data_IF_689870888153
#
_entry.id   IF_689870888153
#
_cell.length_a   1.000
_cell.length_b   1.000
_cell.length_c   1.000
_cell.angle_alpha   90.00
_cell.angle_beta   90.00
_cell.angle_gamma   90.00
#
_symmetry.space_group_name_H-M   'P 1'
#
loop_
_entity.id
_entity.type
_entity.pdbx_description
1 polymer ?
#
# COMPACT_ATOMS: atom_id res chain seq x y z
N UNK A 1 -55.18 24.99 -34.16
CA UNK A 1 -55.19 23.99 -34.19
C UNK A 1 -53.37 23.40 -34.32
N UNK A 2 -52.65 22.85 -33.25
CA UNK A 2 -51.37 22.58 -32.54
C UNK A 2 -50.52 22.51 -33.91
N UNK A 3 -49.27 22.35 -34.12
CA UNK A 3 -48.31 21.70 -33.57
C UNK A 3 -47.07 23.03 -33.81
N UNK A 4 -46.30 22.25 -33.23
CA UNK A 4 -44.33 22.32 -32.72
C UNK A 4 -43.56 22.35 -33.87
N UNK A 5 -42.30 22.85 -34.16
CA UNK A 5 -41.13 22.03 -34.57
C UNK A 5 -40.19 23.08 -34.69
N UNK A 6 -39.05 22.68 -33.57
CA UNK A 6 -38.04 22.76 -33.01
C UNK A 6 -37.20 22.58 -34.12
N UNK A 7 -36.02 23.49 -34.65
CA UNK A 7 -34.32 22.96 -35.61
C UNK A 7 -33.47 23.29 -34.56
N UNK A 8 -32.23 22.79 -34.01
CA UNK A 8 -31.51 22.88 -33.06
C UNK A 8 -30.46 24.00 -34.02
N UNK A 9 -29.58 24.65 -33.21
CA UNK A 9 -28.54 26.20 -32.94
C UNK A 9 -27.25 25.22 -32.78
N UNK A 10 -26.61 24.39 -33.46
CA UNK A 10 -25.10 23.81 -32.83
C UNK A 10 -24.41 24.69 -32.49
N UNK A 11 -24.45 25.05 -31.15
CA UNK A 11 -23.02 25.53 -30.11
C UNK A 11 -21.77 24.39 -30.17
N UNK A 12 -20.46 24.76 -31.47
CA UNK A 12 -19.75 23.92 -31.32
C UNK A 12 -18.95 23.58 -30.15
N UNK A 13 -19.14 22.86 -29.64
CA UNK A 13 -18.19 22.43 -28.39
C UNK A 13 -16.53 21.74 -28.34
N UNK A 14 -16.01 22.32 -29.69
CA UNK A 14 -14.98 21.39 -30.09
C UNK A 14 -13.67 22.42 -29.78
N UNK A 15 -13.70 22.50 -28.82
CA UNK A 15 -12.32 24.02 -28.39
C UNK A 15 -11.70 23.92 -26.98
N UNK A 16 -12.00 22.60 -26.05
CA UNK A 16 -11.38 22.39 -24.64
C UNK A 16 -11.09 21.12 -24.20
N UNK A 17 -10.52 20.00 -25.23
CA UNK A 17 -9.84 19.20 -25.09
C UNK A 17 -8.20 18.80 -25.55
N UNK A 18 -7.85 20.20 -26.15
CA UNK A 18 -6.43 19.69 -26.06
C UNK A 18 -5.49 19.93 -25.45
N UNK A 19 -5.55 20.33 -23.94
CA UNK A 19 -4.80 20.55 -22.80
C UNK A 19 -4.95 19.69 -21.59
N UNK A 20 -5.51 18.51 -22.00
CA UNK A 20 -5.24 17.66 -20.76
C UNK A 20 -4.20 16.21 -21.00
N UNK A 21 -3.67 16.22 -22.36
CA UNK A 21 -2.97 14.97 -22.05
C UNK A 21 -1.22 14.96 -21.82
N UNK A 22 -1.25 16.04 -20.85
CA UNK A 22 0.38 16.20 -20.32
C UNK A 22 -0.17 16.17 -18.70
N UNK A 23 -0.91 16.88 -18.12
CA UNK A 23 -1.29 16.81 -16.72
C UNK A 23 -1.79 15.63 -16.14
N UNK A 24 -2.26 14.26 -16.98
CA UNK A 24 -3.05 13.14 -16.68
C UNK A 24 -2.11 12.41 -16.51
N UNK A 25 -0.67 12.32 -17.43
CA UNK A 25 0.41 11.11 -17.08
C UNK A 25 1.65 11.65 -15.53
N UNK A 26 1.53 12.96 -15.13
CA UNK A 26 2.52 13.81 -14.12
C UNK A 26 1.55 13.13 -12.70
N UNK A 27 0.47 12.84 -13.12
CA UNK A 27 -0.50 12.61 -11.79
C UNK A 27 -1.02 10.98 -11.64
N UNK A 28 -0.90 10.40 -12.71
CA UNK A 28 -0.44 8.28 -12.59
C UNK A 28 0.69 8.38 -12.20
N UNK A 29 1.90 9.04 -12.36
CA UNK A 29 3.51 8.54 -11.76
C UNK A 29 3.29 9.14 -10.58
N UNK A 30 2.93 10.06 -9.88
CA UNK A 30 2.85 10.66 -8.55
C UNK A 30 2.05 9.71 -7.93
N UNK A 31 0.69 9.40 -8.02
CA UNK A 31 0.41 8.27 -7.33
C UNK A 31 1.27 6.86 -7.21
N UNK A 32 1.52 6.47 -7.98
CA UNK A 32 2.57 5.23 -7.93
C UNK A 32 3.50 5.49 -7.04
N UNK A 33 4.44 6.35 -7.01
CA UNK A 33 5.64 7.04 -6.00
C UNK A 33 5.13 7.13 -4.58
N UNK A 34 3.83 7.54 -4.85
CA UNK A 34 3.42 7.72 -2.89
C UNK A 34 2.62 5.84 -2.81
N UNK A 35 2.64 5.06 -2.88
CA UNK A 35 2.45 3.85 -2.51
C UNK A 35 3.36 3.19 -2.12
N UNK A 36 4.54 3.46 -2.90
CA UNK A 36 6.03 2.63 -2.01
C UNK A 36 6.17 3.69 -0.99
N UNK A 37 6.04 4.98 -0.38
CA UNK A 37 5.96 6.03 1.00
C UNK A 37 4.80 5.62 1.81
N UNK A 38 3.75 4.92 1.57
CA UNK A 38 2.78 4.51 3.04
C UNK A 38 3.46 3.53 3.78
N UNK A 39 2.58 4.39 5.66
CA UNK A 39 2.98 3.57 6.65
C UNK A 39 4.13 4.52 7.56
N UNK A 40 4.41 3.84 8.96
CA UNK A 40 5.36 4.40 9.70
C UNK A 40 6.93 4.17 9.00
N UNK A 41 6.72 3.16 8.31
CA UNK A 41 8.24 2.93 8.22
C UNK A 41 8.51 1.98 6.67
N UNK A 42 7.61 2.93 5.95
CA UNK A 42 7.89 3.11 4.43
C UNK A 42 9.76 2.68 4.02
N UNK A 43 10.59 3.27 4.49
CA UNK A 43 11.81 3.42 4.24
C UNK A 43 11.88 1.51 4.18
N UNK A 44 11.45 0.70 5.02
CA UNK A 44 11.88 -0.65 5.18
C UNK A 44 11.74 -1.43 3.68
N UNK A 45 10.89 -0.24 2.62
CA UNK A 45 10.98 -1.25 0.94
C UNK A 45 12.74 -0.29 0.08
N UNK A 46 13.47 0.66 0.84
CA UNK A 46 14.36 0.79 -0.27
C UNK A 46 15.76 1.21 0.89
N UNK A 47 15.76 0.56 2.40
CA UNK A 47 16.92 0.94 2.79
C UNK A 47 16.88 -0.17 4.09
N UNK A 48 18.51 -0.58 4.41
CA UNK A 48 18.24 -1.70 4.80
C UNK A 48 17.70 -1.23 6.57
N UNK A 49 17.06 -2.13 7.26
CA UNK A 49 16.87 -1.93 8.42
C UNK A 49 17.91 -1.88 9.80
N UNK A 50 18.20 -1.19 10.38
CA UNK A 50 19.66 -1.41 11.33
C UNK A 50 19.06 -1.40 13.03
N UNK A 51 20.04 -2.00 13.80
CA UNK A 51 20.22 -2.35 15.17
C UNK A 51 19.14 -0.91 15.44
N UNK A 52 20.30 -0.03 15.00
CA UNK A 52 20.20 1.57 15.75
C UNK A 52 18.86 1.34 15.44
N UNK A 53 17.68 1.41 14.64
CA UNK A 53 16.39 1.36 14.14
C UNK A 53 15.46 1.10 14.94
N UNK A 54 15.66 -0.74 14.91
CA UNK A 54 14.99 -1.81 16.06
C UNK A 54 15.16 -0.90 18.09
N UNK A 55 15.97 -0.67 18.31
CA UNK A 55 16.72 -0.58 19.73
C UNK A 55 15.48 0.20 20.09
N UNK A 56 15.02 1.29 19.84
CA UNK A 56 14.34 2.25 19.78
C UNK A 56 12.67 1.81 20.34
N UNK A 57 12.50 0.70 19.80
CA UNK A 57 10.68 0.25 19.52
C UNK A 57 10.37 -0.75 20.20
N UNK A 58 8.82 -0.75 20.66
CA UNK A 58 8.41 -1.77 21.38
C UNK A 58 7.90 -2.86 20.82
N UNK A 59 8.20 -4.12 21.63
CA UNK A 59 7.93 -5.68 20.50
C UNK A 59 6.25 -4.99 20.22
N UNK A 60 5.74 -4.76 20.16
CA UNK A 60 4.22 -4.09 19.34
C UNK A 60 4.84 -3.53 17.90
N UNK A 61 5.83 -2.18 18.17
CA UNK A 61 6.39 -1.81 17.11
C UNK A 61 6.51 -2.31 15.87
N UNK A 62 8.32 -3.40 16.46
CA UNK A 62 8.45 -4.34 15.76
C UNK A 62 7.69 -5.73 14.59
N UNK A 63 6.40 -5.61 15.49
CA UNK A 63 5.61 -6.61 14.87
C UNK A 63 4.69 -5.90 13.79
N UNK A 64 4.49 -4.38 13.86
CA UNK A 64 3.44 -3.64 13.14
C UNK A 64 5.19 -3.42 11.94
N UNK A 65 5.93 -2.88 12.33
CA UNK A 65 7.03 -2.83 11.29
C UNK A 65 7.31 -3.93 10.08
N UNK A 66 7.52 -5.14 10.80
CA UNK A 66 7.66 -6.14 9.85
C UNK A 66 6.32 -6.29 9.40
N UNK A 67 4.35 -6.22 9.61
CA UNK A 67 3.31 -6.64 9.14
C UNK A 67 3.64 -5.68 8.16
N UNK A 68 3.77 -4.54 8.15
CA UNK A 68 3.62 -3.04 7.18
C UNK A 68 4.26 -3.46 5.72
N UNK A 69 5.22 -3.96 6.03
CA UNK A 69 5.88 -4.62 4.79
C UNK A 69 5.37 -5.55 3.79
N UNK A 70 4.53 -6.55 4.70
CA UNK A 70 3.77 -7.59 3.69
C UNK A 70 1.97 -6.72 3.36
N UNK A 71 1.77 -5.87 4.35
CA UNK A 71 0.59 -4.97 4.21
C UNK A 71 0.40 -4.35 2.69
N UNK A 72 1.73 -3.33 2.51
CA UNK A 72 1.82 -2.81 1.13
C UNK A 72 1.84 -3.93 -0.28
N UNK A 73 2.50 -5.06 -0.11
CA UNK A 73 1.96 -6.16 -0.97
C UNK A 73 0.43 -6.32 -0.68
N UNK A 74 -0.17 -6.04 -0.17
CA UNK A 74 -1.70 -6.70 0.16
C UNK A 74 -2.30 -7.71 0.66
N UNK A 75 -0.95 -8.16 1.25
CA UNK A 75 -1.38 -8.68 2.58
C UNK A 75 -2.60 -9.25 3.02
N UNK A 76 -3.21 -10.32 3.40
CA UNK A 76 -4.36 -9.99 4.33
C UNK A 76 -3.91 -11.16 5.70
N UNK A 77 -4.58 -10.03 6.80
CA UNK A 77 -4.09 -10.29 7.87
C UNK A 77 -5.66 -11.28 8.63
N UNK A 78 -5.12 -12.62 9.18
CA UNK A 78 -6.09 -13.61 9.63
C UNK A 78 -6.43 -12.90 10.98
N UNK A 79 -5.48 -12.68 12.37
CA UNK A 79 -5.60 -12.08 13.27
C UNK A 79 -6.27 -10.96 13.64
N UNK A 80 -6.86 -10.65 14.52
CA UNK A 80 -7.57 -9.14 14.69
C UNK A 80 -7.49 -8.24 14.75
N UNK A 81 -6.85 -8.62 15.60
CA UNK A 81 -5.75 -7.37 16.55
C UNK A 81 -5.03 -6.48 14.85
N UNK A 82 -3.94 -7.72 13.74
CA UNK A 82 -3.38 -6.61 12.68
C UNK A 82 -4.46 -6.35 11.87
N UNK A 83 -5.71 -7.25 11.48
CA UNK A 83 -6.85 -6.90 10.37
C UNK A 83 -7.28 -5.62 11.06
N UNK A 84 -7.52 -5.23 11.93
CA UNK A 84 -7.87 -4.34 12.66
C UNK A 84 -7.23 -2.99 12.57
N UNK A 85 -5.95 -3.14 13.00
CA UNK A 85 -4.90 -2.14 12.63
C UNK A 85 -4.93 -1.74 11.38
N UNK A 86 -4.39 -2.62 10.34
CA UNK A 86 -3.99 -2.16 8.99
C UNK A 86 -5.45 -1.79 7.99
N UNK A 87 -6.75 -2.73 8.38
CA UNK A 87 -8.05 -1.79 7.77
C UNK A 87 -8.37 0.00 8.09
N UNK A 88 -7.56 0.10 9.51
CA UNK A 88 -7.88 1.40 10.07
C UNK A 88 -6.81 2.33 9.01
N UNK A 89 -6.07 1.84 8.32
CA UNK A 89 -5.33 2.48 7.43
C UNK A 89 -5.34 2.82 6.27
N UNK A 90 -5.18 4.54 6.07
CA UNK A 90 -5.83 4.74 4.63
C UNK A 90 -5.25 4.20 3.63
N UNK A 91 -3.52 3.98 3.40
CA UNK A 91 -3.25 3.34 2.39
C UNK A 91 -3.11 1.89 2.29
N UNK A 92 -3.86 0.79 3.50
CA UNK A 92 -3.79 -0.27 3.17
C UNK A 92 -4.73 -0.78 2.20
N UNK A 93 -4.43 -1.96 1.45
CA UNK A 93 -5.06 -2.11 0.39
C UNK A 93 -5.59 -3.72 0.21
N UNK A 94 -6.11 -4.57 0.92
CA UNK A 94 -5.85 -6.33 0.67
C UNK A 94 -5.93 -6.59 -0.35
N UNK A 95 -5.47 -7.35 -1.10
CA UNK A 95 -4.98 -7.70 -2.84
C UNK A 95 -6.01 -8.43 -3.08
N UNK A 96 -7.08 -8.77 -2.07
CA UNK A 96 -8.32 -9.65 -2.50
C UNK A 96 -9.24 -9.81 -1.27
N UNK A 97 -10.55 -10.39 -1.62
CA UNK A 97 -11.50 -11.10 -0.35
C UNK A 97 -10.63 -11.56 0.49
N UNK A 98 -11.47 -11.79 2.35
CA UNK A 98 -10.57 -12.83 3.06
C UNK A 98 -10.84 -14.75 2.71
N UNK A 99 -11.97 -14.58 1.77
CA UNK A 99 -11.57 -15.71 1.18
C UNK A 99 -10.90 -16.78 0.80
N UNK A 100 -10.14 -15.48 -0.26
CA UNK A 100 -9.00 -16.02 -0.76
C UNK A 100 -7.59 -15.69 -0.14
N UNK A 101 -7.52 -15.08 1.13
CA UNK A 101 -6.06 -15.20 1.85
C UNK A 101 -4.60 -15.87 1.34
N UNK A 102 -4.86 -17.43 1.21
CA UNK A 102 -4.25 -17.99 0.94
C UNK A 102 -3.05 -17.75 -0.41
N UNK A 103 -4.25 -17.72 -1.46
CA UNK A 103 -3.45 -16.80 -2.93
C UNK A 103 -2.93 -16.04 -2.52
N UNK A 104 -3.54 -14.75 -2.16
CA UNK A 104 -3.34 -13.49 -2.70
C UNK A 104 -2.09 -13.56 -1.53
N UNK A 105 -1.64 -13.76 -0.22
CA UNK A 105 -1.01 -14.40 0.61
C UNK A 105 0.56 -14.70 0.23
N UNK A 106 0.38 -15.75 -0.32
CA UNK A 106 1.70 -16.02 -1.61
C UNK A 106 2.01 -15.63 -2.59
N UNK A 107 1.05 -14.65 -3.06
CA UNK A 107 1.61 -13.77 -4.53
C UNK A 107 2.62 -12.67 -3.58
N UNK A 108 1.54 -12.28 -2.54
CA UNK A 108 2.20 -11.31 -1.87
C UNK A 108 3.75 -11.23 -1.27
N UNK A 109 3.90 -12.92 -1.15
CA UNK A 109 5.24 -13.05 -0.61
C UNK A 109 6.30 -12.95 -1.32
N UNK A 110 5.97 -13.63 -2.39
CA UNK A 110 6.33 -13.67 -4.01
C UNK A 110 6.84 -12.45 -4.56
N UNK A 111 6.17 -11.35 -4.18
CA UNK A 111 6.48 -10.12 -5.11
C UNK A 111 6.88 -9.27 -4.07
N UNK A 112 7.78 -9.65 -2.85
CA UNK A 112 8.63 -9.00 -1.71
C UNK A 112 10.09 -9.30 -2.56
N UNK A 113 10.65 -7.78 -2.33
CA UNK A 113 12.00 -7.28 -2.88
C UNK A 113 12.90 -8.71 -2.21
N UNK A 114 14.37 -8.84 -2.49
CA UNK A 114 15.32 -9.52 -1.42
C UNK A 114 15.58 -8.09 -0.34
N UNK A 115 15.64 -7.16 -0.54
CA UNK A 115 15.84 -6.06 0.30
C UNK A 115 14.34 -6.21 1.53
N UNK A 116 13.63 -6.24 1.16
CA UNK A 116 12.44 -6.75 2.23
C UNK A 116 12.14 -7.63 2.56
N UNK A 117 12.42 -8.94 1.87
CA UNK A 117 13.07 -10.03 2.71
C UNK A 117 13.64 -10.42 3.97
N UNK A 118 14.88 -9.20 3.44
CA UNK A 118 16.57 -9.61 4.50
C UNK A 118 15.66 -8.25 5.62
N UNK A 119 14.56 -7.36 5.29
CA UNK A 119 14.79 -6.66 6.68
C UNK A 119 13.51 -7.47 7.32
N UNK A 120 12.57 -8.00 6.71
CA UNK A 120 11.70 -8.87 7.34
C UNK A 120 12.34 -9.87 8.69
N UNK A 121 13.24 -10.61 7.79
CA UNK A 121 14.55 -11.61 8.45
C UNK A 121 14.76 -10.99 9.73
N UNK A 122 15.46 -9.58 9.31
CA UNK A 122 16.33 -8.85 10.88
C UNK A 122 15.29 -8.14 11.43
N UNK A 123 14.47 -7.60 11.22
CA UNK A 123 13.66 -7.73 12.49
C UNK A 123 12.52 -8.81 13.17
N UNK A 124 12.21 -10.01 12.56
CA UNK A 124 11.95 -11.39 13.13
C UNK A 124 12.91 -11.35 14.26
N UNK A 125 14.36 -11.74 13.69
CA UNK A 125 15.40 -12.51 14.54
C UNK A 125 15.59 -10.90 15.82
N UNK A 126 15.47 -9.87 15.49
CA UNK A 126 15.83 -8.80 16.53
C UNK A 126 14.07 -9.03 17.91
N UNK A 127 13.28 -9.47 17.13
CA UNK A 127 11.83 -9.71 17.84
C UNK A 127 11.93 -11.06 18.66
N UNK A 128 12.60 -12.04 18.09
CA UNK A 128 12.83 -13.48 18.78
C UNK A 128 14.06 -13.49 19.78
N UNK A 129 15.19 -12.36 19.44
CA UNK A 129 15.86 -12.14 20.79
C UNK A 129 15.68 -11.51 21.88
N UNK A 130 14.63 -10.61 21.81
CA UNK A 130 14.06 -9.43 22.99
C UNK A 130 13.08 -10.37 23.55
N UNK A 131 12.62 -11.47 23.24
CA UNK A 131 11.37 -12.40 23.62
C UNK A 131 12.28 -13.35 24.61
N UNK A 132 13.37 -14.13 23.71
CA UNK A 132 13.65 -15.03 24.48
C UNK A 132 14.86 -14.02 25.87
N UNK A 133 15.25 -13.13 26.03
CA UNK A 133 16.24 -13.05 26.39
C UNK A 133 15.59 -11.98 27.98
N UNK A 134 14.45 -12.82 28.37
CA UNK A 134 13.74 -12.67 29.93
C UNK A 134 13.96 -13.47 30.64
#
# INVERSE_FOLDING_TARGET
>A
MRRTTMSRGKTSLALMFVFIPLFFLALAVAENSQAQAQGIWPWTSYRLVEESDLGPLSLRDLEIMRNEIYARKGWIFARADLNGYFNSQPWYRPGGPPWDRERVNRMAEASLSPLERQNISRISSYERFRRGGR
#
